data_IF_159888838785
#
_entry.id   IF_159888838785
#
_cell.length_a   1.000
_cell.length_b   1.000
_cell.length_c   1.000
_cell.angle_alpha   90.00
_cell.angle_beta   90.00
_cell.angle_gamma   90.00
#
_symmetry.space_group_name_H-M   'P 1'
#
loop_
_entity.id
_entity.type
_entity.pdbx_description
1 polymer ?
#
# COMPACT_ATOMS: atom_id res chain seq x y z
N UNK A 1 13.12 12.20 8.18
CA UNK A 1 13.18 12.22 8.96
C UNK A 1 11.54 13.02 9.96
N UNK A 2 10.69 11.68 10.49
CA UNK A 2 9.69 12.94 11.21
C UNK A 2 10.28 12.77 12.94
N UNK A 3 9.84 13.67 13.91
CA UNK A 3 9.91 13.09 15.03
C UNK A 3 8.92 14.63 15.70
N UNK A 4 7.65 12.84 16.39
CA UNK A 4 7.67 11.37 16.63
C UNK A 4 7.97 10.34 15.61
N UNK A 5 8.37 9.61 15.27
CA UNK A 5 8.23 8.37 13.78
C UNK A 5 6.77 8.12 13.82
N UNK A 6 6.49 8.17 12.44
CA UNK A 6 5.08 8.39 11.90
C UNK A 6 4.71 7.01 11.79
N UNK A 7 3.57 6.58 12.63
CA UNK A 7 2.75 5.26 12.68
C UNK A 7 2.07 5.36 11.22
N UNK A 8 2.48 4.35 10.38
CA UNK A 8 1.95 4.19 9.02
C UNK A 8 1.59 2.74 8.55
N UNK A 9 0.93 2.68 7.15
CA UNK A 9 0.28 1.42 6.55
C UNK A 9 1.93 0.93 5.72
N UNK A 10 2.62 0.29 6.08
CA UNK A 10 3.77 -1.05 5.29
C UNK A 10 2.93 -1.60 4.10
N UNK A 11 3.42 -1.91 3.61
CA UNK A 11 3.26 -2.98 2.44
C UNK A 11 4.51 -3.43 1.09
N UNK A 12 4.11 -4.14 0.57
CA UNK A 12 5.41 -4.72 -0.51
C UNK A 12 5.50 -3.88 -1.70
N UNK A 13 6.38 -2.95 -1.35
CA UNK A 13 6.20 -1.47 -2.42
C UNK A 13 6.89 -2.32 -3.92
N UNK A 14 7.87 -3.14 -3.61
CA UNK A 14 9.15 -3.59 -4.51
C UNK A 14 7.92 -4.50 -5.42
N UNK A 15 7.38 -5.34 -4.89
CA UNK A 15 6.51 -6.13 -5.50
C UNK A 15 5.25 -5.06 -6.31
N UNK A 16 4.93 -4.66 -5.77
CA UNK A 16 3.82 -3.76 -6.18
C UNK A 16 4.36 -3.13 -7.47
N UNK A 17 5.49 -2.25 -7.79
CA UNK A 17 6.41 -2.21 -8.64
C UNK A 17 6.57 -3.24 -9.87
N UNK A 18 7.39 -4.15 -9.47
CA UNK A 18 6.96 -5.54 -10.45
C UNK A 18 5.39 -5.82 -11.25
N UNK A 19 4.90 -6.01 -10.29
CA UNK A 19 3.58 -6.79 -10.72
C UNK A 19 3.01 -5.34 -11.66
N UNK A 20 3.15 -3.73 -11.40
CA UNK A 20 2.54 -2.96 -12.22
C UNK A 20 3.24 -2.59 -13.56
N UNK A 21 4.50 -3.38 -13.65
CA UNK A 21 5.19 -3.35 -14.83
C UNK A 21 5.30 -4.35 -15.75
N UNK A 22 4.74 -5.81 -15.18
CA UNK A 22 4.47 -7.42 -15.81
C UNK A 22 3.09 -6.80 -16.69
N UNK A 23 1.99 -6.00 -15.72
CA UNK A 23 0.54 -5.87 -16.10
C UNK A 23 0.92 -5.06 -17.35
N UNK A 24 1.45 -4.12 -17.15
CA UNK A 24 1.92 -2.76 -18.46
C UNK A 24 2.37 -3.13 -19.64
N UNK A 25 3.38 -4.29 -19.54
CA UNK A 25 4.42 -4.97 -20.99
C UNK A 25 3.49 -6.32 -21.35
N UNK A 26 2.10 -6.58 -20.02
CA UNK A 26 1.15 -7.79 -21.22
C UNK A 26 0.14 -7.34 -21.54
N UNK A 27 -0.01 -5.35 -21.40
CA UNK A 27 -1.03 -4.41 -22.13
C UNK A 27 -0.77 -4.22 -23.31
N UNK A 28 0.44 -4.60 -24.38
CA UNK A 28 1.26 -4.14 -24.97
C UNK A 28 1.52 -5.22 -25.94
N UNK A 29 1.66 -6.42 -25.20
CA UNK A 29 1.56 -7.83 -26.27
C UNK A 29 1.03 -8.45 -26.86
N UNK A 30 -0.65 -8.08 -25.59
CA UNK A 30 -1.62 -8.83 -26.17
C UNK A 30 -2.58 -7.86 -26.51
N UNK A 31 -3.71 -7.21 -27.67
CA UNK A 31 -4.58 -6.67 -27.40
C UNK A 31 -6.00 -7.12 -26.74
N UNK A 32 -5.89 -6.93 -25.39
CA UNK A 32 -6.52 -8.03 -24.21
C UNK A 32 -7.78 -7.40 -24.86
N UNK A 33 -8.58 -8.08 -25.47
CA UNK A 33 -9.94 -8.77 -25.36
C UNK A 33 -10.43 -8.94 -24.09
N UNK A 34 -10.94 -8.44 -23.17
CA UNK A 34 -11.29 -8.47 -22.11
C UNK A 34 -11.73 -7.67 -21.10
N UNK A 35 -12.85 -6.89 -20.55
CA UNK A 35 -12.86 -5.64 -19.97
C UNK A 35 -12.97 -5.39 -18.66
N UNK A 36 -11.59 -6.78 -17.89
CA UNK A 36 -11.91 -6.62 -16.41
C UNK A 36 -10.17 -6.65 -16.23
N UNK A 37 -10.40 -5.06 -16.65
CA UNK A 37 -8.42 -4.41 -15.81
C UNK A 37 -7.81 -5.47 -14.57
N UNK A 38 -7.26 -6.34 -14.55
CA UNK A 38 -6.63 -7.06 -13.60
C UNK A 38 -6.47 -6.38 -12.48
N UNK A 39 -7.58 -5.95 -11.67
CA UNK A 39 -7.00 -5.07 -9.90
C UNK A 39 -6.47 -6.50 -9.25
N UNK A 40 -5.14 -5.90 -9.09
CA UNK A 40 -4.58 -6.63 -7.93
C UNK A 40 -4.47 -6.25 -6.32
N UNK A 41 -4.55 -6.66 -5.48
CA UNK A 41 -5.07 -6.18 -4.12
C UNK A 41 -3.54 -7.04 -3.40
N UNK A 42 -2.16 -6.25 -2.92
CA UNK A 42 -1.76 -6.46 -2.05
C UNK A 42 -1.95 -6.34 -0.77
N UNK A 43 -1.45 -6.87 0.05
CA UNK A 43 -1.04 -7.29 1.29
C UNK A 43 -0.62 -5.95 2.01
N UNK A 44 -1.18 -4.94 3.00
CA UNK A 44 -0.73 -4.22 3.74
C UNK A 44 -0.69 -4.50 4.98
N UNK A 45 0.07 -3.54 6.01
CA UNK A 45 0.64 -3.77 7.19
C UNK A 45 0.58 -2.66 8.15
N UNK A 46 -0.04 -2.84 9.70
CA UNK A 46 0.01 -1.25 10.43
C UNK A 46 1.56 -1.71 11.40
N UNK A 47 2.22 -0.41 10.81
CA UNK A 47 3.32 0.04 11.51
C UNK A 47 3.06 0.82 12.40
N UNK A 48 3.31 0.20 13.84
CA UNK A 48 2.91 0.87 14.64
C UNK A 48 4.49 1.85 15.05
N UNK A 49 4.52 2.86 15.78
CA UNK A 49 5.44 3.93 15.89
C UNK A 49 5.53 4.88 16.98
N UNK A 50 5.67 5.88 17.31
CA UNK A 50 5.36 6.77 18.28
C UNK A 50 4.55 7.76 18.21
N UNK A 51 3.96 8.51 17.67
CA UNK A 51 2.97 8.96 16.90
C UNK A 51 1.48 8.76 17.10
N UNK A 52 1.52 7.46 17.60
CA UNK A 52 0.11 7.16 17.76
C UNK A 52 -0.04 6.98 19.35
N UNK A 53 -0.95 7.18 20.21
CA UNK A 53 -0.86 6.62 21.52
C UNK A 53 -2.85 6.44 21.67
N UNK A 54 -2.88 6.83 22.82
CA UNK A 54 -3.79 6.57 24.04
C UNK A 54 -4.42 7.86 23.86
N UNK A 55 -5.51 8.03 23.59
CA UNK A 55 -6.13 9.53 23.86
C UNK A 55 -6.38 9.92 25.08
N UNK A 56 -6.00 11.38 25.63
CA UNK A 56 -5.71 12.17 27.26
C UNK A 56 -7.13 11.46 27.76
N UNK A 57 -6.47 11.39 28.95
CA UNK A 57 -8.07 11.16 29.75
C UNK A 57 -8.14 12.50 29.98
N UNK A 58 -9.65 13.13 30.03
CA UNK A 58 -9.68 14.27 30.45
C UNK A 58 -10.40 13.63 31.93
N UNK A 59 -10.14 14.25 33.25
CA UNK A 59 -11.03 14.33 34.36
C UNK A 59 -12.47 14.85 34.23
N UNK A 60 -13.07 13.72 34.78
CA UNK A 60 -14.75 14.47 34.67
C UNK A 60 -15.01 15.39 35.87
#
# INVERSE_FOLDING_TARGET
FCSPPLTTLGGSFTEAGRLAVDLLLGMRDAAWRSETASQVVLPSHLIVRESTGPAPRHPR
#
